data_IF_231135156682
#
_entry.id   IF_231135156682
#
_cell.length_a   1.000
_cell.length_b   1.000
_cell.length_c   1.000
_cell.angle_alpha   90.00
_cell.angle_beta   90.00
_cell.angle_gamma   90.00
#
_symmetry.space_group_name_H-M   'P 1'
#
loop_
_entity.id
_entity.type
_entity.pdbx_description
1 polymer ?
#
# COMPACT_ATOMS: atom_id res chain seq x y z
N UNK A 1 1.69 1.36 18.71
CA UNK A 1 -0.24 0.70 18.54
C UNK A 1 -0.60 1.48 17.34
N UNK A 2 -1.04 0.63 16.08
CA UNK A 2 -1.67 1.07 15.53
C UNK A 2 -1.92 -0.15 14.90
N UNK A 3 -3.41 -0.24 14.63
CA UNK A 3 -4.85 -1.25 14.33
C UNK A 3 -5.77 -0.76 13.25
N UNK A 4 -5.03 -1.11 12.36
CA UNK A 4 -5.70 -1.30 10.88
C UNK A 4 -7.33 -2.48 11.15
N UNK A 5 -8.30 -1.94 10.75
CA UNK A 5 -9.44 -2.59 10.49
C UNK A 5 -10.22 -2.56 8.97
N UNK A 6 -10.84 -3.33 8.65
CA UNK A 6 -11.66 -3.35 6.93
C UNK A 6 -12.88 -3.84 7.82
N UNK A 7 -13.91 -3.11 7.64
CA UNK A 7 -15.38 -3.50 7.72
C UNK A 7 -15.42 -4.94 6.43
N UNK A 8 -16.29 -5.57 6.97
CA UNK A 8 -16.93 -6.65 6.52
C UNK A 8 -17.46 -6.60 4.91
N UNK A 9 -17.04 -7.18 3.86
CA UNK A 9 -18.23 -6.99 2.58
C UNK A 9 -16.83 -5.53 2.22
N UNK A 10 -15.99 -4.58 2.69
CA UNK A 10 -15.82 -3.43 1.91
C UNK A 10 -14.93 -4.04 1.11
N UNK A 11 -14.08 -5.05 1.10
CA UNK A 11 -13.88 -5.54 -0.35
C UNK A 11 -14.33 -6.84 -0.59
N UNK A 12 -14.34 -7.47 -1.80
CA UNK A 12 -14.62 -8.04 -1.92
C UNK A 12 -13.39 -9.43 -3.13
N UNK A 13 -13.73 -10.58 -2.82
CA UNK A 13 -12.99 -11.22 -4.18
C UNK A 13 -13.25 -11.13 -5.33
N UNK A 14 -11.94 -10.90 -5.61
CA UNK A 14 -11.16 -10.08 -7.23
C UNK A 14 -11.43 -8.45 -7.26
N UNK A 15 -11.88 -8.43 -6.15
CA UNK A 15 -11.59 -6.49 -6.36
C UNK A 15 -10.08 -6.08 -6.55
N UNK A 16 -10.10 -5.05 -7.93
CA UNK A 16 -8.62 -4.35 -8.08
C UNK A 16 -8.76 -3.42 -7.41
N UNK A 17 -7.90 -3.38 -6.43
CA UNK A 17 -7.72 -2.49 -5.11
C UNK A 17 -6.22 -1.25 -5.52
N UNK A 18 -6.63 -0.12 -5.53
CA UNK A 18 -5.89 1.06 -5.42
C UNK A 18 -5.32 1.68 -3.65
N UNK A 19 -4.13 1.32 -3.21
CA UNK A 19 -3.93 1.98 -2.18
C UNK A 19 -3.42 3.26 -2.12
N UNK A 20 -3.89 4.19 -1.58
CA UNK A 20 -3.58 5.56 -1.79
C UNK A 20 -2.72 5.90 -0.04
N UNK A 21 -2.09 6.72 0.14
CA UNK A 21 -1.49 7.50 0.97
C UNK A 21 -0.94 8.40 1.39
N UNK A 22 -0.54 9.41 2.23
CA UNK A 22 0.20 10.94 2.12
C UNK A 22 1.83 10.49 2.12
N UNK A 23 2.28 9.42 2.63
CA UNK A 23 3.69 9.09 3.11
C UNK A 23 3.60 7.85 3.10
N UNK A 24 4.87 7.15 1.78
CA UNK A 24 5.84 6.10 2.02
C UNK A 24 6.92 6.50 2.73
N UNK A 25 7.47 5.96 3.86
CA UNK A 25 8.95 5.32 4.20
C UNK A 25 8.91 4.47 4.87
N UNK A 26 8.76 3.33 5.72
CA UNK A 26 9.30 2.42 6.09
C UNK A 26 8.27 0.69 5.05
N UNK A 27 7.32 1.59 4.11
CA UNK A 27 6.25 0.79 3.82
C UNK A 27 5.56 -0.22 4.72
N UNK A 28 5.56 0.11 6.06
CA UNK A 28 4.85 -1.06 7.20
C UNK A 28 3.29 -0.80 7.02
N UNK A 29 2.99 0.71 6.35
CA UNK A 29 1.76 0.77 6.17
C UNK A 29 0.70 0.07 5.04
N UNK A 30 1.66 0.45 4.03
CA UNK A 30 1.58 -0.40 2.54
C UNK A 30 1.57 -2.08 3.09
N UNK A 31 2.59 -2.58 3.76
CA UNK A 31 2.28 -4.12 3.72
C UNK A 31 0.94 -4.58 4.45
N UNK A 32 0.68 -3.73 5.67
CA UNK A 32 -0.41 -3.48 6.63
C UNK A 32 -1.77 -3.55 5.38
N UNK A 33 -1.68 -3.10 5.03
CA UNK A 33 -3.51 -2.40 4.52
C UNK A 33 -3.12 -3.58 3.05
N UNK A 34 -1.78 -3.86 2.20
CA UNK A 34 -2.07 -5.27 1.11
C UNK A 34 -2.46 -6.18 2.10
N UNK A 35 -1.70 -6.96 2.94
CA UNK A 35 -2.26 -7.82 3.73
C UNK A 35 -3.77 -7.66 3.98
N UNK A 36 -4.64 -6.60 4.65
CA UNK A 36 -5.82 -6.75 4.79
C UNK A 36 -6.84 -6.75 3.67
N UNK A 37 -6.37 -6.10 2.83
CA UNK A 37 -7.25 -6.22 1.11
C UNK A 37 -6.91 -8.02 0.69
N UNK A 38 -5.62 -8.47 1.21
CA UNK A 38 -5.56 -9.92 0.37
C UNK A 38 -6.24 -10.81 1.26
N UNK A 39 -6.02 -10.35 2.44
CA UNK A 39 -7.28 -11.45 3.40
C UNK A 39 -9.06 -10.90 3.19
N UNK A 40 -9.08 -10.26 2.80
CA UNK A 40 -10.64 -10.04 2.75
C UNK A 40 -10.82 -10.58 0.88
N UNK A 41 -9.60 -10.97 0.14
CA UNK A 41 -9.87 -11.85 -1.58
C UNK A 41 -9.30 -10.60 -2.62
N UNK A 42 -9.43 -9.48 -1.59
CA UNK A 42 -9.25 -8.13 -2.93
C UNK A 42 -7.43 -8.53 -3.72
N UNK A 43 -7.09 -7.93 -4.35
CA UNK A 43 -5.65 -7.87 -4.99
C UNK A 43 -5.59 -6.58 -5.33
N UNK A 44 -3.94 -5.78 -4.68
CA UNK A 44 -3.46 -4.71 -4.73
C UNK A 44 -3.32 -5.03 -5.82
N UNK A 45 -3.38 -3.49 -6.96
CA UNK A 45 -2.83 -3.68 -8.42
C UNK A 45 -2.01 -2.41 -8.33
N UNK A 46 -1.90 -1.25 -7.80
CA UNK A 46 -1.44 0.14 -7.69
C UNK A 46 -1.54 0.73 -6.33
N UNK A 47 -0.28 1.50 -6.10
CA UNK A 47 -0.09 1.83 -5.00
C UNK A 47 0.31 3.97 -5.35
N UNK A 48 -0.51 4.50 -4.61
CA UNK A 48 -0.21 6.06 -4.49
C UNK A 48 0.07 6.94 -3.49
N UNK A 49 1.35 7.65 -3.35
CA UNK A 49 1.63 8.13 -2.45
C UNK A 49 1.96 9.66 -2.95
N UNK A 50 1.87 10.64 -2.12
CA UNK A 50 2.19 12.47 -2.34
C UNK A 50 3.42 12.42 -2.12
N UNK A 51 3.82 11.80 -1.17
CA UNK A 51 5.36 12.07 -0.71
C UNK A 51 6.19 10.58 -0.61
N UNK A 52 7.25 9.94 -0.66
CA UNK A 52 7.78 9.08 -0.38
C UNK A 52 9.89 9.58 0.57
N UNK A 53 9.96 8.89 1.68
CA UNK A 53 11.22 9.22 1.51
C UNK A 53 11.90 7.44 2.16
N UNK A 54 13.21 7.76 1.74
CA UNK A 54 13.85 6.66 1.44
C UNK A 54 13.53 5.42 0.66
N UNK A 55 13.90 4.57 0.67
CA UNK A 55 14.15 3.43 -0.33
C UNK A 55 13.18 2.34 0.52
N UNK A 56 13.56 2.17 1.07
CA UNK A 56 12.81 0.81 1.88
C UNK A 56 11.89 -0.01 1.93
N UNK A 57 10.55 1.14 1.32
CA UNK A 57 9.39 0.86 1.55
C UNK A 57 9.16 0.12 -0.04
N UNK A 58 10.03 -0.25 -0.89
CA UNK A 58 10.14 -0.91 -2.09
C UNK A 58 9.83 -2.13 -2.42
N UNK A 59 10.49 -2.49 -1.34
CA UNK A 59 10.79 -3.81 -0.79
C UNK A 59 9.15 -4.37 -0.15
N UNK A 60 8.48 -3.94 0.35
CA UNK A 60 7.28 -4.15 0.39
C UNK A 60 6.27 -3.91 -0.67
N UNK A 61 5.97 -3.58 -1.42
CA UNK A 61 4.91 -3.27 -2.77
C UNK A 61 5.05 -4.67 -3.53
N UNK A 62 3.98 -5.12 -3.15
CA UNK A 62 3.41 -6.19 -3.71
C UNK A 62 3.64 -6.75 -5.21
N UNK A 63 3.61 -7.78 -5.21
CA UNK A 63 4.35 -8.19 -6.90
C UNK A 63 3.25 -8.57 -7.56
N UNK A 64 1.70 -8.42 -7.16
CA UNK A 64 0.69 -7.85 -8.01
C UNK A 64 0.26 -6.48 -8.50
N UNK A 65 1.33 -5.18 -7.92
CA UNK A 65 1.76 -4.10 -8.10
C UNK A 65 2.05 -3.98 -9.55
N UNK A 66 1.09 -3.33 -10.62
CA UNK A 66 1.41 -3.27 -11.65
C UNK A 66 2.16 -1.96 -11.88
N UNK A 67 1.75 -0.49 -10.85
CA UNK A 67 2.40 1.10 -10.97
C UNK A 67 2.31 1.13 -9.43
N UNK A 68 3.70 1.96 -8.93
CA UNK A 68 3.54 2.44 -7.72
C UNK A 68 3.85 4.68 -8.53
N UNK A 69 3.20 5.06 -7.55
CA UNK A 69 3.13 6.69 -8.61
C UNK A 69 3.04 7.57 -7.13
N UNK A 70 4.45 8.19 -6.84
CA UNK A 70 4.76 8.80 -5.92
C UNK A 70 4.62 10.55 -6.38
N UNK A 71 4.12 11.66 -5.81
CA UNK A 71 4.83 13.04 -6.89
C UNK A 71 6.11 13.25 -6.56
N UNK A 72 6.53 13.25 -5.13
CA UNK A 72 8.02 13.80 -4.83
C UNK A 72 8.79 12.35 -4.17
N UNK A 73 9.60 12.14 -4.00
CA UNK A 73 11.03 11.35 -3.81
C UNK A 73 11.87 12.41 -2.76
N UNK A 74 12.21 11.86 -1.43
CA UNK A 74 12.88 12.62 -0.41
C UNK A 74 13.53 11.47 -0.10
N UNK A 75 15.39 11.47 -1.36
CA UNK A 75 16.48 10.48 -0.09
C UNK A 75 16.45 10.73 1.24
N UNK A 76 16.59 9.95 1.56
CA UNK A 76 17.79 9.87 3.39
C UNK A 76 18.92 9.43 2.86
N UNK A 77 20.07 10.85 3.39
CA UNK A 77 21.06 10.87 3.97
C UNK A 77 21.74 10.47 4.87
#
# INVERSE_FOLDING_TARGET
LRSLYLPKGAVRRGDRVLIVDDLLHSGRTLSALSSLTEKSGGVVVGVFALISVGESWRALVPQTVEKVVVVREIALS
#
